data_IF_247044528279
#
_entry.id   IF_247044528279
#
_cell.length_a   1.000
_cell.length_b   1.000
_cell.length_c   1.000
_cell.angle_alpha   90.00
_cell.angle_beta   90.00
_cell.angle_gamma   90.00
#
_symmetry.space_group_name_H-M   'P 1'
#
loop_
_entity.id
_entity.type
_entity.pdbx_description
1 polymer ?
#
# COMPACT_ATOMS: atom_id res chain seq x y z
N UNK A 1 -13.89 -11.67 -28.42
CA UNK A 1 -12.80 -12.33 -27.61
C UNK A 1 -13.10 -13.49 -26.63
N UNK A 2 -12.35 -14.59 -27.18
CA UNK A 2 -12.69 -15.96 -25.88
C UNK A 2 -11.85 -15.45 -24.58
N UNK A 3 -12.46 -15.83 -23.40
CA UNK A 3 -11.57 -15.19 -21.55
C UNK A 3 -10.55 -16.30 -21.55
N UNK A 4 -9.75 -16.68 -22.52
CA UNK A 4 -8.34 -17.18 -22.76
C UNK A 4 -7.31 -16.30 -23.07
N UNK A 5 -7.62 -15.38 -23.61
CA UNK A 5 -6.43 -14.37 -24.05
C UNK A 5 -6.18 -13.34 -23.72
N UNK A 6 -6.20 -13.14 -22.18
CA UNK A 6 -5.77 -11.53 -21.03
C UNK A 6 -4.39 -11.67 -21.06
N UNK A 7 -3.35 -10.61 -21.69
CA UNK A 7 -2.77 -10.78 -20.97
C UNK A 7 -1.80 -11.00 -19.55
N UNK A 8 -1.01 -11.77 -19.26
CA UNK A 8 -0.45 -11.77 -18.15
C UNK A 8 0.44 -10.65 -17.53
N UNK A 9 0.54 -10.26 -16.33
CA UNK A 9 0.86 -8.74 -15.68
C UNK A 9 2.03 -9.82 -14.86
N UNK A 10 2.90 -8.79 -14.35
CA UNK A 10 3.93 -9.85 -14.00
C UNK A 10 4.61 -8.50 -13.27
N UNK A 11 5.41 -8.52 -11.53
CA UNK A 11 5.86 -7.94 -11.15
C UNK A 11 7.68 -8.05 -11.35
N UNK A 12 7.97 -6.69 -11.80
CA UNK A 12 9.78 -7.32 -11.90
C UNK A 12 10.28 -6.17 -11.32
N UNK A 13 9.64 -5.03 -10.46
CA UNK A 13 10.36 -4.15 -9.62
C UNK A 13 10.04 -3.81 -8.43
N UNK A 14 10.78 -3.81 -7.77
CA UNK A 14 9.62 -3.09 -6.31
C UNK A 14 11.14 -2.48 -5.74
N UNK A 15 9.92 -1.24 -5.08
CA UNK A 15 10.60 -0.09 -4.41
C UNK A 15 10.22 0.72 -3.28
N UNK A 16 10.78 1.35 -2.03
CA UNK A 16 9.93 1.58 -0.97
C UNK A 16 10.72 2.15 -0.09
N UNK A 17 9.90 3.44 0.89
CA UNK A 17 10.38 4.47 1.90
C UNK A 17 9.37 4.29 2.27
N UNK A 18 9.42 3.90 4.06
CA UNK A 18 8.41 3.56 4.72
C UNK A 18 9.48 4.07 6.84
N UNK A 19 8.54 4.21 7.59
CA UNK A 19 9.33 4.26 8.69
C UNK A 19 10.40 3.01 9.26
N UNK A 20 10.32 2.00 8.47
CA UNK A 20 10.74 0.62 9.13
C UNK A 20 12.47 1.03 7.82
N UNK A 21 12.34 1.59 7.31
CA UNK A 21 13.86 1.55 5.99
C UNK A 21 13.54 2.36 4.55
N UNK A 22 14.48 3.07 4.23
CA UNK A 22 14.80 3.61 3.36
C UNK A 22 14.56 2.91 2.30
N UNK A 23 14.62 2.10 1.74
CA UNK A 23 14.33 0.79 1.08
C UNK A 23 13.92 -0.63 1.06
N UNK A 24 13.67 -1.35 -0.21
CA UNK A 24 12.70 -2.43 0.03
C UNK A 24 13.58 -3.57 1.11
N UNK A 25 15.03 -3.50 0.88
CA UNK A 25 15.34 -4.55 1.79
C UNK A 25 15.42 -4.31 2.85
N UNK A 26 15.65 -2.91 3.74
CA UNK A 26 15.48 -2.46 5.39
C UNK A 26 14.05 -2.38 5.43
N UNK A 27 13.37 -2.07 4.90
CA UNK A 27 11.78 -2.27 5.29
C UNK A 27 11.72 -3.73 5.67
N UNK A 28 12.27 -4.78 5.09
CA UNK A 28 11.46 -6.04 4.97
C UNK A 28 12.02 -6.71 5.97
N UNK A 29 13.06 -6.46 6.41
CA UNK A 29 14.38 -7.02 7.33
C UNK A 29 13.89 -6.54 8.52
N UNK A 30 13.04 -5.53 8.16
CA UNK A 30 13.02 -5.01 9.67
C UNK A 30 11.35 -4.93 10.31
N UNK A 31 10.64 -5.55 8.95
CA UNK A 31 9.38 -6.30 9.00
C UNK A 31 9.21 -7.60 9.72
N UNK A 32 10.38 -8.53 9.00
CA UNK A 32 10.31 -9.66 9.97
C UNK A 32 10.76 -9.87 11.31
N UNK A 33 11.59 -8.96 11.56
CA UNK A 33 12.11 -8.48 13.31
C UNK A 33 11.00 -8.25 13.91
N UNK A 34 10.20 -7.43 13.63
CA UNK A 34 9.05 -6.91 13.87
C UNK A 34 9.27 -5.62 14.75
N UNK A 35 10.08 -5.05 13.78
CA UNK A 35 10.28 -3.93 14.59
C UNK A 35 9.25 -2.84 14.21
N UNK A 36 8.53 -1.67 15.18
CA UNK A 36 7.80 -0.92 15.17
C UNK A 36 9.04 0.49 14.71
N UNK A 37 8.30 1.47 13.76
CA UNK A 37 8.26 2.23 13.08
C UNK A 37 7.56 3.88 14.17
N UNK A 38 6.90 3.49 14.73
CA UNK A 38 6.14 4.60 15.76
C UNK A 38 7.01 5.01 16.47
N UNK A 39 6.86 6.14 16.50
CA UNK A 39 7.81 7.55 17.98
C UNK A 39 6.95 8.22 18.01
N UNK A 40 7.43 8.45 19.36
CA UNK A 40 6.84 10.32 19.92
C UNK A 40 7.39 11.41 18.95
N UNK A 41 6.47 12.20 18.99
CA UNK A 41 6.54 13.59 17.68
C UNK A 41 7.32 14.45 19.24
N UNK A 42 8.14 15.15 18.18
CA UNK A 42 9.36 15.97 18.74
C UNK A 42 8.79 18.10 18.38
N UNK A 43 7.95 17.59 17.26
CA UNK A 43 7.80 19.28 17.23
C UNK A 43 6.95 19.99 18.54
N UNK A 44 6.87 21.12 18.35
CA UNK A 44 6.42 22.10 19.51
C UNK A 44 4.81 21.85 19.61
N UNK A 45 4.32 22.19 17.82
CA UNK A 45 3.02 21.61 17.53
C UNK A 45 2.04 20.32 18.62
N UNK A 46 2.95 19.63 18.83
CA UNK A 46 2.19 18.58 19.25
C UNK A 46 1.75 18.29 20.89
N UNK A 47 1.92 19.23 21.46
CA UNK A 47 1.39 19.39 22.90
C UNK A 47 0.47 19.94 23.24
N UNK A 48 -0.01 20.23 22.05
CA UNK A 48 -1.57 21.08 21.68
C UNK A 48 -2.27 19.83 21.74
N UNK A 49 -2.20 18.72 21.11
CA UNK A 49 -3.00 17.91 20.76
C UNK A 49 -3.12 16.72 21.27
N UNK A 50 -3.93 15.96 21.51
CA UNK A 50 -4.32 14.33 22.02
C UNK A 50 -3.19 13.43 21.52
N UNK A 51 -3.21 13.46 20.63
CA UNK A 51 -2.49 12.23 19.85
C UNK A 51 -0.91 13.41 19.51
N UNK A 52 0.34 12.25 20.13
CA UNK A 52 1.87 12.81 20.25
C UNK A 52 2.29 11.88 19.57
N UNK A 53 2.32 11.05 18.71
CA UNK A 53 3.08 9.78 18.19
C UNK A 53 2.54 9.85 16.75
N UNK A 54 3.50 9.45 15.98
CA UNK A 54 3.40 9.08 14.18
C UNK A 54 4.74 7.69 14.16
N UNK A 55 4.66 7.68 12.79
CA UNK A 55 5.47 7.02 12.15
C UNK A 55 5.94 7.45 11.08
N UNK A 56 7.28 8.15 10.99
CA UNK A 56 7.73 9.20 9.74
C UNK A 56 8.94 7.85 9.42
N UNK A 57 8.64 8.35 8.19
CA UNK A 57 9.58 7.84 7.25
C UNK A 57 10.85 8.03 7.80
N UNK A 58 11.71 6.83 7.90
CA UNK A 58 13.34 6.49 8.20
C UNK A 58 14.12 7.36 7.50
N UNK A 59 14.40 7.36 6.10
CA UNK A 59 14.80 8.06 5.55
C UNK A 59 14.45 9.45 5.26
N UNK A 60 15.45 10.66 5.54
CA UNK A 60 15.42 11.96 4.53
C UNK A 60 15.77 11.96 2.95
N UNK A 61 13.96 11.85 2.36
CA UNK A 61 14.00 12.04 0.95
C UNK A 61 14.67 12.74 0.38
N UNK A 62 14.90 13.83 0.76
CA UNK A 62 16.20 15.18 0.32
C UNK A 62 17.69 14.67 -0.32
N UNK A 63 18.16 13.54 0.82
CA UNK A 63 19.23 12.99 0.50
C UNK A 63 19.45 12.44 -1.12
N UNK A 64 18.37 11.89 -1.61
CA UNK A 64 18.15 11.05 -2.73
C UNK A 64 17.84 11.62 -3.47
N UNK A 65 16.60 12.34 -3.24
CA UNK A 65 16.15 13.77 -4.91
C UNK A 65 16.96 14.86 -4.94
N UNK A 66 17.82 15.17 -3.99
CA UNK A 66 18.51 17.02 -3.89
C UNK A 66 18.17 17.66 -3.85
N UNK A 67 18.20 18.50 -2.74
CA UNK A 67 17.79 19.92 -2.51
C UNK A 67 17.27 20.56 -3.34
N UNK A 68 17.74 21.03 -5.01
CA UNK A 68 16.97 21.89 -5.92
C UNK A 68 15.31 20.97 -6.69
N UNK A 69 15.60 19.88 -6.82
CA UNK A 69 14.65 18.84 -7.00
C UNK A 69 13.47 19.16 -5.86
N UNK A 70 13.87 18.80 -4.57
CA UNK A 70 12.86 18.82 -3.46
C UNK A 70 12.28 20.36 -3.09
N UNK A 71 13.12 21.05 -3.37
CA UNK A 71 12.20 22.30 -3.31
C UNK A 71 10.99 23.22 -4.07
N UNK A 72 10.88 21.49 -5.28
CA UNK A 72 9.88 21.93 -6.05
C UNK A 72 8.78 21.01 -6.05
N UNK A 73 8.71 20.54 -4.68
CA UNK A 73 8.14 19.00 -4.64
C UNK A 73 7.80 18.83 -3.45
N UNK A 74 6.43 18.76 -2.85
CA UNK A 74 5.66 18.28 -1.77
C UNK A 74 6.27 16.49 -1.25
N UNK A 75 6.34 17.14 0.34
CA UNK A 75 7.21 15.74 0.82
C UNK A 75 6.72 14.02 0.14
N UNK A 76 4.94 13.86 -0.50
CA UNK A 76 4.67 12.89 -0.56
C UNK A 76 5.30 12.96 -2.26
N UNK A 77 5.62 13.37 -2.17
CA UNK A 77 5.91 13.87 -4.13
C UNK A 77 8.01 13.05 -3.97
N UNK A 78 8.08 13.37 -3.09
CA UNK A 78 9.95 13.16 -2.84
C UNK A 78 9.79 11.70 -2.11
N UNK A 79 9.09 11.46 -1.60
CA UNK A 79 9.11 9.87 -1.18
C UNK A 79 8.54 9.08 -2.17
N UNK A 80 7.91 9.16 -2.97
CA UNK A 80 6.99 8.52 -4.41
C UNK A 80 8.27 8.25 -5.28
N UNK A 81 9.13 9.57 -5.21
CA UNK A 81 10.36 9.47 -6.05
C UNK A 81 11.39 8.33 -5.25
N UNK A 82 11.41 8.63 -4.73
CA UNK A 82 12.77 7.47 -4.05
C UNK A 82 12.18 6.00 -4.18
N UNK A 83 11.39 6.19 -4.06
CA UNK A 83 10.68 4.90 -4.08
C UNK A 83 10.85 4.05 -5.25
N UNK A 84 9.93 5.29 -6.29
CA UNK A 84 10.31 5.02 -7.59
C UNK A 84 11.74 4.78 -8.53
N UNK A 85 12.64 5.05 -7.96
CA UNK A 85 13.86 4.88 -8.50
C UNK A 85 14.35 3.89 -8.13
N UNK A 86 14.06 3.38 -7.09
CA UNK A 86 14.46 2.34 -6.28
C UNK A 86 13.65 1.00 -7.49
N UNK A 87 12.60 1.11 -7.28
CA UNK A 87 11.66 -0.36 -8.29
C UNK A 87 11.61 -0.10 -9.80
N UNK A 88 12.72 1.60 -10.41
CA UNK A 88 12.97 1.00 -11.54
C UNK A 88 14.69 0.60 -11.48
N UNK A 89 15.25 1.07 -10.95
CA UNK A 89 16.47 -0.22 -10.81
C UNK A 89 16.30 -1.06 -10.62
N UNK A 90 15.49 -1.60 -10.01
CA UNK A 90 15.39 -3.47 -9.43
C UNK A 90 14.81 -4.00 -10.69
N UNK A 91 13.82 -3.15 -10.93
CA UNK A 91 13.45 -4.00 -12.41
C UNK A 91 14.38 -3.92 -13.42
N UNK A 92 15.78 -3.27 -13.42
CA UNK A 92 16.97 -3.59 -14.34
C UNK A 92 16.53 -2.55 -15.07
N UNK A 93 15.96 -1.46 -15.24
CA UNK A 93 15.49 -0.05 -15.72
C UNK A 93 14.91 -0.79 -17.58
N UNK A 94 13.85 -1.18 -17.35
CA UNK A 94 13.13 -1.85 -18.77
C UNK A 94 13.54 -1.15 -19.98
N UNK A 95 13.56 -0.97 -20.91
CA UNK A 95 13.82 -0.48 -22.02
C UNK A 95 12.76 -0.87 -22.65
N UNK A 96 11.90 0.00 -22.81
CA UNK A 96 10.30 0.28 -23.53
C UNK A 96 10.03 1.48 -23.99
N UNK A 97 8.91 1.32 -24.91
CA UNK A 97 8.92 2.90 -25.95
C UNK A 97 8.43 3.83 -25.13
N UNK A 98 8.48 4.86 -24.54
CA UNK A 98 7.86 5.85 -23.90
C UNK A 98 6.40 5.85 -23.84
N UNK A 99 6.08 5.73 -25.42
CA UNK A 99 4.12 5.82 -25.43
C UNK A 99 3.68 4.27 -24.38
N UNK A 100 4.65 3.51 -24.24
CA UNK A 100 4.26 2.04 -23.71
C UNK A 100 4.12 2.28 -22.36
N UNK A 101 5.04 3.26 -21.55
CA UNK A 101 5.36 3.22 -20.00
C UNK A 101 4.15 3.87 -19.52
N UNK A 102 3.54 3.42 -18.55
CA UNK A 102 2.24 4.36 -18.44
C UNK A 102 3.06 4.16 -16.43
N UNK A 103 2.46 5.40 -15.77
CA UNK A 103 2.04 5.53 -14.48
C UNK A 103 0.91 5.82 -13.70
N UNK A 104 0.98 4.99 -12.56
CA UNK A 104 -0.47 5.12 -12.07
C UNK A 104 0.07 5.04 -10.32
N UNK A 105 0.29 6.70 -9.74
CA UNK A 105 0.91 6.41 -8.72
C UNK A 105 0.04 7.56 -7.46
N UNK A 106 -0.64 7.09 -6.44
CA UNK A 106 -1.97 8.35 -6.04
C UNK A 106 -1.18 8.59 -4.49
N UNK A 107 -1.96 9.64 -4.41
CA UNK A 107 -1.83 10.17 -2.60
C UNK A 107 -3.27 10.22 -2.33
N UNK A 108 -3.15 9.55 -1.26
CA UNK A 108 -4.99 9.97 -0.35
C UNK A 108 -5.23 11.29 -0.38
N UNK A 109 -4.37 12.38 -0.12
CA UNK A 109 -4.94 13.82 0.63
C UNK A 109 -3.72 15.01 -0.61
N UNK A 110 -2.57 14.54 -0.79
CA UNK A 110 -2.01 15.26 -2.00
C UNK A 110 -0.88 15.92 -0.64
N UNK A 111 -0.29 17.16 -1.47
CA UNK A 111 0.68 17.79 -1.03
C UNK A 111 -0.15 18.74 0.15
N UNK A 112 -0.46 17.80 1.28
CA UNK A 112 -1.02 19.03 2.69
C UNK A 112 0.30 19.93 3.31
N UNK A 113 0.95 19.19 3.57
CA UNK A 113 2.21 20.08 3.90
C UNK A 113 2.66 21.46 3.09
N UNK A 114 2.64 21.58 2.24
CA UNK A 114 2.92 22.25 0.81
C UNK A 114 1.66 23.20 0.94
N UNK A 115 0.37 23.23 1.22
CA UNK A 115 -0.72 23.56 1.33
C UNK A 115 -0.74 24.46 2.18
N UNK A 116 -0.74 23.68 3.46
CA UNK A 116 -0.41 24.88 4.80
C UNK A 116 0.73 25.60 5.20
N UNK A 117 2.03 25.51 4.37
CA UNK A 117 2.99 26.42 4.33
C UNK A 117 2.65 27.31 3.56
N UNK A 118 1.64 27.01 2.21
CA UNK A 118 1.81 28.24 1.76
C UNK A 118 0.56 29.03 1.79
N UNK A 119 -0.62 28.84 2.67
CA UNK A 119 -1.34 29.36 3.66
C UNK A 119 -0.70 30.67 4.39
N UNK A 120 -0.14 30.07 5.63
CA UNK A 120 0.60 30.52 6.46
C UNK A 120 1.32 31.64 5.56
N UNK A 121 2.46 31.15 4.67
CA UNK A 121 2.80 32.36 3.64
C UNK A 121 1.81 33.09 2.90
N UNK A 122 0.90 33.26 3.01
CA UNK A 122 -0.15 34.31 2.22
C UNK A 122 -0.55 34.78 3.47
N UNK A 123 -1.06 34.12 4.47
CA UNK A 123 -1.25 34.68 5.67
C UNK A 123 -0.02 36.04 6.11
N UNK A 124 0.75 35.78 6.52
CA UNK A 124 1.49 36.52 7.31
C UNK A 124 2.53 37.31 6.19
N UNK A 125 2.55 37.05 5.22
CA UNK A 125 3.92 37.45 3.72
C UNK A 125 2.49 38.33 2.44
N UNK A 126 1.66 37.70 2.65
CA UNK A 126 1.19 38.16 1.27
C UNK A 126 1.83 37.16 -0.06
N UNK A 127 0.92 37.28 -1.05
CA UNK A 127 0.26 36.66 -2.30
C UNK A 127 2.14 36.47 -2.90
N UNK A 128 2.96 37.19 -2.88
CA UNK A 128 4.10 37.30 -3.87
C UNK A 128 4.92 36.76 -3.38
N UNK A 129 4.97 36.08 -2.22
CA UNK A 129 5.94 35.13 -1.56
C UNK A 129 5.54 34.09 -1.81
N UNK A 130 4.53 33.69 -2.12
CA UNK A 130 3.99 32.41 -2.05
C UNK A 130 4.98 31.75 -3.00
N UNK A 131 5.30 30.01 -2.96
CA UNK A 131 6.28 29.81 -4.21
C UNK A 131 5.71 29.51 -5.29
N UNK A 132 6.21 29.71 -6.68
CA UNK A 132 4.84 29.49 -7.94
C UNK A 132 5.23 27.67 -8.09
N UNK A 133 5.26 27.66 -7.06
CA UNK A 133 5.53 25.70 -7.87
C UNK A 133 4.05 24.94 -6.60
N UNK A 134 3.59 25.88 -5.59
CA UNK A 134 2.58 25.66 -4.29
C UNK A 134 1.75 24.65 -5.25
N UNK A 135 1.08 25.27 -6.43
CA UNK A 135 0.15 24.70 -7.71
C UNK A 135 0.40 23.30 -7.40
N UNK A 136 1.74 22.66 -8.10
CA UNK A 136 2.03 21.36 -8.93
C UNK A 136 2.22 20.63 -7.32
N UNK A 137 2.76 21.54 -6.55
CA UNK A 137 2.81 20.25 -5.03
C UNK A 137 1.86 20.26 -4.41
N UNK A 138 0.57 20.51 -4.21
CA UNK A 138 -0.57 20.62 -3.84
C UNK A 138 -1.57 19.09 -4.49
N UNK A 139 -1.26 19.21 -5.41
CA UNK A 139 -2.44 18.53 -5.77
C UNK A 139 -1.80 16.71 -5.95
N UNK A 140 -3.06 15.90 -5.67
CA UNK A 140 -3.02 14.49 -5.37
C UNK A 140 -2.75 13.73 -6.76
N UNK A 141 -2.44 14.43 -7.74
CA UNK A 141 -1.52 13.56 -9.22
C UNK A 141 0.00 14.43 -9.26
N UNK A 142 0.32 15.28 -8.40
CA UNK A 142 1.90 15.52 -8.38
C UNK A 142 2.76 14.55 -8.45
N UNK A 143 2.96 13.15 -7.75
CA UNK A 143 3.75 12.16 -7.56
C UNK A 143 3.48 11.53 -9.08
N UNK A 144 2.58 11.37 -9.81
CA UNK A 144 2.50 10.63 -11.05
C UNK A 144 3.11 11.45 -12.00
N UNK A 145 2.74 12.34 -11.97
CA UNK A 145 3.36 13.63 -13.05
C UNK A 145 4.92 14.07 -12.73
N UNK A 146 5.43 13.94 -11.87
CA UNK A 146 6.64 13.75 -11.65
C UNK A 146 7.46 12.91 -11.76
N UNK A 147 6.83 11.38 -11.55
CA UNK A 147 7.41 9.96 -12.05
C UNK A 147 7.38 10.17 -13.62
N UNK A 148 6.23 10.30 -13.95
CA UNK A 148 6.24 10.28 -15.53
C UNK A 148 7.40 11.17 -16.54
N UNK A 149 7.70 12.44 -15.83
CA UNK A 149 8.80 13.82 -16.24
C UNK A 149 10.21 12.73 -15.96
N UNK A 150 10.43 12.03 -15.34
CA UNK A 150 11.90 11.49 -14.33
C UNK A 150 11.51 9.92 -15.15
N UNK A 151 10.72 9.28 -15.60
CA UNK A 151 10.86 8.33 -16.58
C UNK A 151 10.63 8.24 -18.01
N UNK A 152 10.32 9.41 -18.54
CA UNK A 152 9.59 9.52 -19.87
C UNK A 152 8.69 8.86 -20.49
N UNK A 153 8.04 8.88 -19.39
CA UNK A 153 6.71 7.92 -19.44
C UNK A 153 5.49 8.60 -19.91
N UNK A 154 5.00 7.93 -21.32
CA UNK A 154 3.76 9.31 -22.01
C UNK A 154 2.65 8.16 -22.56
N UNK A 155 2.29 6.78 -22.07
CA UNK A 155 1.50 6.02 -21.81
C UNK A 155 -0.02 6.63 -21.03
N UNK A 156 0.59 7.73 -20.23
CA UNK A 156 -0.65 8.16 -19.30
C UNK A 156 0.09 8.55 -17.83
N UNK A 157 -0.33 9.27 -17.28
CA UNK A 157 0.06 9.33 -15.62
C UNK A 157 -0.89 9.43 -14.88
N UNK A 158 -1.25 8.59 -14.29
CA UNK A 158 -2.87 8.53 -13.42
C UNK A 158 -2.70 8.68 -11.75
N UNK A 159 -3.29 9.15 -11.23
CA UNK A 159 -3.48 9.51 -9.91
C UNK A 159 -5.18 8.79 -9.53
N UNK A 160 -5.41 7.66 -8.99
CA UNK A 160 -6.53 7.20 -8.26
C UNK A 160 -6.79 7.77 -6.96
N UNK A 161 -7.89 8.27 -6.28
CA UNK A 161 -7.81 9.10 -5.28
C UNK A 161 -9.15 8.53 -4.47
N UNK A 162 -8.95 6.88 -3.61
CA UNK A 162 -10.01 6.14 -3.12
C UNK A 162 -9.29 5.90 -1.61
N UNK A 163 -9.25 7.22 -1.10
CA UNK A 163 -8.26 7.46 0.61
C UNK A 163 -7.58 6.68 0.99
N UNK A 164 -7.79 5.22 1.86
CA UNK A 164 -6.50 4.66 2.50
C UNK A 164 -6.48 3.35 1.35
N UNK A 165 -7.20 3.45 0.18
CA UNK A 165 -7.19 2.60 -0.86
C UNK A 165 -6.29 3.10 -2.37
N UNK A 166 -5.65 3.77 -2.28
CA UNK A 166 -5.15 4.63 -3.44
C UNK A 166 -4.17 3.78 -3.82
N UNK A 167 -3.39 3.72 -3.10
CA UNK A 167 -2.36 2.82 -3.85
C UNK A 167 -2.23 1.88 -4.05
N UNK A 168 -3.36 0.67 -3.50
CA UNK A 168 -3.79 -0.42 -4.46
C UNK A 168 -4.56 -0.22 -5.31
N UNK A 169 -5.23 0.67 -5.22
CA UNK A 169 -6.44 0.80 -6.72
C UNK A 169 -5.20 1.03 -7.80
N UNK A 170 -4.10 1.94 -7.53
CA UNK A 170 -3.32 2.39 -8.56
C UNK A 170 -2.46 1.33 -9.05
N UNK A 171 -2.55 -0.03 -8.41
CA UNK A 171 -1.83 -0.85 -8.98
C UNK A 171 -2.59 -1.93 -9.10
N UNK A 172 -4.12 -1.94 -9.06
CA UNK A 172 -4.99 -2.47 -10.10
C UNK A 172 -5.19 -1.84 -11.36
N UNK A 173 -4.85 -0.96 -11.27
CA UNK A 173 -5.66 0.01 -12.89
C UNK A 173 -4.11 -0.12 -13.26
N UNK A 174 -2.56 -0.31 -13.32
CA UNK A 174 -1.68 -0.72 -13.47
C UNK A 174 -2.17 -2.07 -14.16
N UNK A 175 -2.43 -3.08 -13.47
CA UNK A 175 -2.89 -4.06 -14.53
C UNK A 175 -3.18 -3.80 -15.19
N UNK A 176 -4.70 -3.15 -15.44
CA UNK A 176 -5.89 -2.98 -16.48
C UNK A 176 -5.32 -2.24 -17.74
N UNK A 177 -4.13 -1.20 -17.54
CA UNK A 177 -3.57 -0.46 -18.42
C UNK A 177 -2.86 -1.38 -19.52
N UNK A 178 -1.95 -2.41 -18.87
CA UNK A 178 -1.86 -3.51 -19.30
C UNK A 178 -2.29 -4.92 -20.22
N UNK A 179 -3.38 -5.34 -19.49
CA UNK A 179 -4.01 -5.88 -19.94
C UNK A 179 -5.01 -5.89 -21.09
N UNK A 180 -5.26 -4.33 -21.02
CA UNK A 180 -6.57 -3.55 -21.68
C UNK A 180 -5.04 -3.29 -23.42
N UNK A 181 -3.98 -3.29 -23.03
CA UNK A 181 -3.23 -3.30 -24.37
C UNK A 181 -2.63 -1.37 -24.50
N UNK A 182 -2.93 -0.99 -23.23
CA UNK A 182 -2.45 0.35 -23.41
C UNK A 182 -1.02 0.95 -23.01
N UNK A 183 -0.19 -0.34 -21.85
CA UNK A 183 1.10 -0.23 -21.60
C UNK A 183 1.49 -1.57 -22.00
N UNK A 184 3.33 -1.66 -22.25
CA UNK A 184 3.52 -2.40 -21.51
C UNK A 184 3.99 -2.79 -20.21
N UNK A 185 4.54 -1.69 -19.69
CA UNK A 185 5.54 -1.07 -18.25
C UNK A 185 4.38 -0.42 -17.94
N UNK A 186 3.71 -0.24 -16.35
CA UNK A 186 3.53 0.54 -15.50
C UNK A 186 4.10 0.48 -14.53
N UNK A 187 4.80 1.96 -13.65
CA UNK A 187 4.79 2.10 -12.33
C UNK A 187 4.14 2.59 -11.39
N UNK A 188 3.71 1.81 -10.83
CA UNK A 188 2.33 1.86 -9.88
C UNK A 188 2.35 1.82 -8.63
N UNK A 189 2.06 2.55 -7.75
CA UNK A 189 1.89 2.49 -6.42
C UNK A 189 1.43 3.60 -5.51
N UNK A 190 1.61 4.14 -4.49
CA UNK A 190 1.11 5.08 -3.62
C UNK A 190 1.97 5.67 -2.63
N UNK A 191 1.62 6.87 -1.79
CA UNK A 191 2.46 7.56 -1.31
C UNK A 191 1.99 8.69 -0.44
N UNK A 192 2.24 8.55 1.29
CA UNK A 192 1.34 9.77 1.47
C UNK A 192 2.68 10.66 2.58
N UNK A 193 2.19 11.70 3.03
CA UNK A 193 3.07 12.43 4.09
C UNK A 193 2.04 13.52 4.44
N UNK A 194 1.38 13.15 5.21
CA UNK A 194 0.11 13.73 5.77
C UNK A 194 0.47 14.04 7.67
N UNK A 195 1.89 13.17 8.44
CA UNK A 195 1.95 14.01 9.63
C UNK A 195 1.94 15.80 9.65
N UNK A 196 0.88 16.01 9.80
CA UNK A 196 1.02 17.55 10.53
C UNK A 196 -0.21 18.07 11.28
N UNK A 197 0.31 18.77 12.32
CA UNK A 197 -1.07 19.17 13.08
C UNK A 197 -2.56 19.55 12.96
N UNK A 198 -2.62 19.32 11.46
CA UNK A 198 -4.11 19.73 11.30
C UNK A 198 -4.42 18.05 10.61
N UNK A 199 -4.04 17.50 9.98
CA UNK A 199 -4.50 16.42 9.85
C UNK A 199 -4.58 15.28 11.33
N UNK A 200 -3.46 15.38 11.91
CA UNK A 200 -3.76 14.97 13.22
C UNK A 200 -4.43 14.85 14.54
N UNK A 201 -4.67 16.30 14.54
CA UNK A 201 -5.66 16.60 15.09
C UNK A 201 -7.22 16.52 14.39
N UNK A 202 -7.52 16.44 13.37
CA UNK A 202 -8.66 16.24 12.45
C UNK A 202 -8.90 14.52 12.57
N UNK A 203 -8.07 13.86 12.51
CA UNK A 203 -8.19 12.38 12.71
C UNK A 203 -8.34 12.12 14.54
N UNK A 204 -7.92 12.90 15.42
CA UNK A 204 -8.08 12.97 16.93
C UNK A 204 -9.40 13.24 16.78
N UNK A 205 -10.27 14.44 16.41
CA UNK A 205 -11.45 15.00 16.41
C UNK A 205 -12.55 13.89 16.39
N UNK A 206 -12.17 12.58 15.27
CA UNK A 206 -13.00 12.05 14.76
C UNK A 206 -12.75 10.76 15.57
N UNK A 207 -11.50 10.68 16.64
CA UNK A 207 -11.59 9.53 17.89
C UNK A 207 -10.96 8.62 16.61
N UNK A 208 -10.59 8.77 15.49
CA UNK A 208 -9.89 7.57 14.74
C UNK A 208 -8.74 6.97 15.30
N UNK A 209 -7.88 8.23 16.35
CA UNK A 209 -5.92 7.78 16.32
C UNK A 209 -6.09 7.10 17.90
N UNK A 210 -4.67 6.47 17.67
CA UNK A 210 -4.81 5.71 19.07
C UNK A 210 -4.22 7.21 19.83
N UNK A 211 -4.19 6.95 21.42
CA UNK A 211 -3.53 8.22 22.40
C UNK A 211 -2.78 7.35 23.27
N UNK A 212 -2.40 6.10 22.60
CA UNK A 212 -0.97 5.50 23.62
C UNK A 212 0.10 5.99 23.35
N UNK A 213 0.00 7.72 24.07
CA UNK A 213 1.48 8.31 23.77
C UNK A 213 2.46 7.75 24.57
N UNK A 214 2.17 6.97 25.39
CA UNK A 214 3.56 6.72 26.41
C UNK A 214 4.40 5.35 26.04
N UNK A 215 3.76 4.64 25.05
CA UNK A 215 4.31 3.71 24.46
C UNK A 215 3.97 3.32 23.07
N UNK A 216 4.70 4.61 22.32
CA UNK A 216 4.38 4.78 21.13
C UNK A 216 4.56 3.44 20.16
N UNK A 217 5.83 2.31 20.26
CA UNK A 217 5.96 1.30 19.79
C UNK A 217 4.98 0.24 19.91
N UNK A 218 4.09 0.48 21.04
CA UNK A 218 2.74 -0.18 21.38
C UNK A 218 1.62 -0.21 20.89
N UNK A 219 1.21 1.36 20.08
CA UNK A 219 0.19 1.59 19.99
C UNK A 219 -0.81 1.29 18.80
N UNK A 220 0.12 0.99 17.88
CA UNK A 220 -0.29 0.25 16.51
C UNK A 220 -0.36 -1.21 17.02
N UNK A 221 -1.74 -1.66 17.47
CA UNK A 221 -2.02 -3.43 17.86
C UNK A 221 -3.11 -3.74 17.23
N UNK A 222 -2.95 -3.95 15.82
CA UNK A 222 -4.05 -4.57 15.13
C UNK A 222 -4.56 -6.27 15.55
N UNK A 223 -6.17 -6.20 16.07
CA UNK A 223 -6.82 -7.58 16.03
C UNK A 223 -6.78 -7.34 17.78
N UNK A 224 -5.75 -6.60 18.53
CA UNK A 224 -5.79 -6.49 19.67
C UNK A 224 -7.21 -6.15 20.88
N UNK A 225 -7.51 -6.79 21.88
CA UNK A 225 -8.54 -5.83 22.69
C UNK A 225 -8.62 -4.55 22.98
N UNK A 226 -6.93 -4.22 23.08
CA UNK A 226 -6.99 -3.29 23.45
C UNK A 226 -6.56 -2.01 22.64
N UNK A 227 -6.56 -2.36 21.60
CA UNK A 227 -6.47 -1.24 20.41
C UNK A 227 -7.71 -0.25 20.85
N UNK A 228 -6.99 0.87 20.58
CA UNK A 228 -7.75 2.42 20.65
C UNK A 228 -8.13 3.68 19.16
N UNK A 229 -7.18 2.76 17.94
CA UNK A 229 -7.20 3.64 16.66
C UNK A 229 -5.84 3.13 16.07
N UNK A 230 -5.69 3.91 15.13
CA UNK A 230 -4.58 3.80 13.98
C UNK A 230 -3.75 4.69 14.17
N UNK A 231 -2.16 4.79 14.07
CA UNK A 231 -0.99 5.47 14.40
C UNK A 231 -0.84 5.90 12.50
N UNK A 232 -0.51 7.39 12.66
CA UNK A 232 -0.29 8.20 11.14
C UNK A 232 0.99 7.72 11.09
N UNK A 233 1.41 7.37 9.81
CA UNK A 233 2.68 7.21 8.80
C UNK A 233 2.37 7.90 7.64
N UNK A 234 3.93 7.80 7.71
CA UNK A 234 4.36 8.62 6.14
C UNK A 234 5.17 7.56 5.14
N UNK A 235 4.77 7.49 3.80
CA UNK A 235 6.53 6.65 3.14
C UNK A 235 5.31 6.32 1.59
N UNK A 236 5.97 5.52 1.08
CA UNK A 236 5.93 4.93 -0.22
C UNK A 236 6.28 3.86 -0.49
N UNK A 237 5.37 2.78 -1.32
CA UNK A 237 5.10 1.70 -1.75
C UNK A 237 5.34 1.84 -3.95
N UNK A 238 6.16 1.54 -4.21
CA UNK A 238 5.85 0.78 -5.61
C UNK A 238 6.18 -0.04 -6.40
N UNK A 239 5.54 -0.67 -7.38
CA UNK A 239 5.88 -1.79 -7.85
C UNK A 239 5.74 -1.59 -10.09
N UNK A 240 7.15 -2.08 -10.55
CA UNK A 240 7.06 -1.89 -11.60
C UNK A 240 6.32 -3.46 -11.98
N UNK A 241 4.71 -2.75 -12.98
CA UNK A 241 4.53 -4.02 -13.61
C UNK A 241 4.72 -4.03 -14.77
N UNK A 242 4.50 -5.41 -15.40
CA UNK A 242 5.17 -5.36 -16.82
C UNK A 242 4.47 -6.51 -17.70
N UNK A 243 4.11 -6.37 -19.10
CA UNK A 243 2.97 -7.45 -19.41
C UNK A 243 4.33 -8.49 -19.75
N UNK A 244 3.97 -10.00 -19.44
CA UNK A 244 4.53 -11.31 -19.39
C UNK A 244 5.35 -10.98 -20.71
N UNK A 245 5.15 -10.79 -22.08
CA UNK A 245 6.12 -11.03 -23.16
C UNK A 245 7.07 -10.19 -22.98
N UNK A 246 6.98 -8.83 -22.79
CA UNK A 246 7.92 -7.83 -22.67
C UNK A 246 8.82 -8.32 -21.51
N UNK A 247 8.18 -8.86 -20.37
CA UNK A 247 9.27 -9.51 -19.14
C UNK A 247 9.94 -10.65 -19.80
N UNK A 248 9.46 -11.57 -20.53
CA UNK A 248 10.37 -13.02 -20.49
C UNK A 248 10.96 -12.17 -22.19
N UNK A 249 10.85 -11.18 -22.95
CA UNK A 249 11.83 -10.90 -24.13
C UNK A 249 13.33 -9.83 -23.46
N UNK A 250 13.12 -9.63 -22.47
CA UNK A 250 14.12 -9.27 -21.45
C UNK A 250 14.64 -9.83 -20.45
N UNK A 251 14.27 -11.13 -20.35
CA UNK A 251 14.63 -12.16 -19.05
C UNK A 251 14.54 -11.43 -18.26
N UNK A 252 13.79 -10.70 -17.71
CA UNK A 252 13.23 -10.14 -16.70
C UNK A 252 13.82 -11.13 -15.17
N UNK A 253 13.83 -10.82 -14.40
CA UNK A 253 13.61 -11.51 -12.91
C UNK A 253 11.78 -11.03 -12.71
N UNK A 254 11.15 -11.75 -12.42
CA UNK A 254 9.46 -12.01 -11.98
C UNK A 254 9.59 -12.21 -10.46
N UNK A 255 8.91 -11.41 -9.85
CA UNK A 255 8.53 -11.37 -8.12
C UNK A 255 7.60 -11.93 -8.01
N UNK A 256 5.68 -12.46 -8.86
CA UNK A 256 5.28 -12.83 -8.75
C UNK A 256 4.33 -12.38 -10.30
N UNK A 257 2.98 -12.75 -10.40
CA UNK A 257 2.15 -12.49 -11.20
C UNK A 257 0.94 -11.72 -10.73
N UNK A 258 0.82 -10.33 -11.02
CA UNK A 258 -0.21 -9.50 -10.66
C UNK A 258 -1.36 -9.99 -11.15
N UNK A 259 -1.77 -10.81 -10.54
CA UNK A 259 -2.78 -11.99 -10.97
C UNK A 259 -4.41 -11.76 -11.28
N UNK A 260 -4.83 -10.58 -9.93
CA UNK A 260 -6.13 -10.54 -10.70
C UNK A 260 -6.24 -8.82 -9.15
N UNK A 261 -7.21 -8.35 -9.36
CA UNK A 261 -8.12 -6.78 -8.40
C UNK A 261 -9.91 -7.14 -8.37
N UNK A 262 -9.91 -6.56 -7.27
CA UNK A 262 -11.63 -6.51 -7.05
C UNK A 262 -11.48 -5.53 -6.18
N UNK A 263 -12.62 -4.81 -6.84
CA UNK A 263 -13.59 -3.46 -6.30
C UNK A 263 -14.70 -3.18 -5.98
N UNK A 264 -14.93 -2.63 -4.71
CA UNK A 264 -16.31 -2.44 -4.34
C UNK A 264 -16.50 -1.11 -3.71
N UNK A 265 -17.63 -0.77 -3.58
CA UNK A 265 -18.15 0.30 -2.41
C UNK A 265 -19.07 0.12 -1.41
N UNK A 266 -18.91 0.68 -0.34
CA UNK A 266 -19.59 0.30 0.91
C UNK A 266 -21.00 0.87 0.60
N UNK A 267 -21.17 2.30 -0.39
CA UNK A 267 -22.57 2.98 -0.12
C UNK A 267 -22.92 3.03 0.95
N UNK A 268 -22.35 3.10 2.21
CA UNK A 268 -23.08 3.38 4.01
C UNK A 268 -22.79 4.83 4.13
N UNK A 269 -21.69 5.12 4.12
CA UNK A 269 -21.20 6.06 5.30
C UNK A 269 -19.76 6.81 5.05
N UNK A 270 -19.31 8.00 5.05
CA UNK A 270 -18.30 8.07 4.48
C UNK A 270 -17.24 7.77 5.38
N UNK A 271 -17.30 7.81 6.33
CA UNK A 271 -15.88 6.87 7.29
C UNK A 271 -16.42 6.03 8.16
N UNK A 272 -17.14 5.20 7.76
CA UNK A 272 -17.45 3.61 9.02
C UNK A 272 -17.89 2.96 7.24
N UNK A 273 -17.34 1.55 7.75
CA UNK A 273 -17.51 0.50 6.78
C UNK A 273 -19.21 0.17 7.44
N UNK A 274 -19.86 -0.80 6.05
CA UNK A 274 -21.00 -1.59 6.20
C UNK A 274 -20.77 -2.57 7.47
N UNK A 275 -21.48 -2.40 8.43
CA UNK A 275 -21.70 -3.11 8.97
C UNK A 275 -22.03 -4.76 9.03
N UNK A 276 -22.53 -5.02 7.95
CA UNK A 276 -22.56 -6.26 7.23
C UNK A 276 -20.98 -7.06 6.62
N UNK A 277 -19.83 -5.95 6.39
CA UNK A 277 -18.55 -6.20 5.82
C UNK A 277 -19.02 -6.50 3.89
N UNK A 278 -20.55 -6.40 3.79
CA UNK A 278 -20.41 -6.69 2.30
C UNK A 278 -19.66 -6.21 1.21
N UNK A 279 -19.56 -5.14 1.16
CA UNK A 279 -18.59 -4.48 0.20
C UNK A 279 -16.73 -4.93 0.20
N UNK A 280 -16.40 -4.98 1.77
CA UNK A 280 -14.82 -5.71 2.05
C UNK A 280 -15.18 -7.35 1.19
N UNK A 281 -15.95 -8.40 1.63
CA UNK A 281 -15.79 -9.49 1.17
C UNK A 281 -16.21 -9.31 -0.16
N UNK A 282 -16.97 -8.55 -1.24
CA UNK A 282 -17.34 -8.30 -2.33
C UNK A 282 -15.93 -8.14 -3.38
N UNK A 283 -15.22 -7.04 -2.65
CA UNK A 283 -13.69 -6.90 -2.95
C UNK A 283 -12.88 -8.16 -3.38
N UNK A 284 -12.81 -8.58 -1.90
CA UNK A 284 -12.01 -10.13 -2.11
C UNK A 284 -12.05 -11.25 -3.04
N UNK A 285 -13.64 -11.54 -2.71
CA UNK A 285 -14.12 -11.87 -3.76
C UNK A 285 -14.30 -11.81 -5.18
N UNK A 286 -14.15 -10.74 -5.71
CA UNK A 286 -14.17 -10.19 -6.95
C UNK A 286 -12.42 -10.06 -7.20
N UNK A 287 -11.22 -9.93 -6.44
CA UNK A 287 -10.08 -10.24 -6.63
C UNK A 287 -9.76 -11.18 -7.08
N UNK A 288 -10.37 -12.51 -6.04
CA UNK A 288 -9.96 -14.00 -6.46
C UNK A 288 -10.32 -14.71 -7.66
N UNK A 289 -12.37 -13.93 -7.97
CA UNK A 289 -12.52 -14.18 -9.39
C UNK A 289 -11.57 -13.74 -10.55
N UNK A 290 -11.36 -12.59 -10.87
CA UNK A 290 -10.40 -12.31 -11.47
C UNK A 290 -9.16 -12.78 -11.91
N UNK A 291 -8.20 -12.84 -10.79
CA UNK A 291 -7.02 -13.51 -10.60
C UNK A 291 -7.32 -15.63 -10.98
N UNK A 292 -8.59 -15.77 -11.16
CA UNK A 292 -8.93 -17.53 -11.34
C UNK A 292 -8.35 -17.94 -10.31
N UNK A 293 -8.15 -17.62 -9.08
CA UNK A 293 -7.42 -18.43 -7.96
C UNK A 293 -8.42 -18.65 -6.60
N UNK A 294 -8.98 -20.09 -6.49
CA UNK A 294 -9.15 -20.49 -5.57
C UNK A 294 -9.49 -20.28 -4.14
N UNK A 295 -10.37 -20.36 -3.37
CA UNK A 295 -9.49 -19.48 -1.90
C UNK A 295 -8.32 -20.65 -1.45
N UNK A 296 -8.81 -21.55 -1.68
CA UNK A 296 -7.81 -22.72 -0.68
C UNK A 296 -6.28 -22.44 -0.88
N UNK A 297 -5.83 -21.71 -2.37
CA UNK A 297 -4.86 -21.63 -3.01
C UNK A 297 -4.00 -20.23 -2.17
N UNK A 298 -4.90 -19.44 -1.67
CA UNK A 298 -4.62 -18.41 -0.97
C UNK A 298 -4.06 -18.69 0.45
N UNK A 299 -2.41 -18.56 0.80
CA UNK A 299 -1.52 -18.93 2.02
C UNK A 299 -1.56 -17.72 2.83
N UNK A 300 -1.71 -16.76 2.70
CA UNK A 300 -1.39 -15.25 3.07
C UNK A 300 -2.43 -14.25 2.71
N UNK A 301 -2.70 -13.67 3.79
CA UNK A 301 -3.82 -12.23 3.47
C UNK A 301 -2.37 -11.40 4.48
N UNK A 302 -2.49 -9.75 3.73
CA UNK A 302 -1.94 -8.95 4.27
C UNK A 302 -3.49 -8.70 4.57
N UNK A 303 -3.92 -8.14 5.56
CA UNK A 303 -4.86 -7.37 6.26
C UNK A 303 -4.41 -5.83 6.34
N UNK A 304 -5.80 -5.09 5.69
CA UNK A 304 -6.25 -3.55 6.34
C UNK A 304 -5.80 -3.46 7.88
N UNK A 305 -6.57 -4.04 8.36
CA UNK A 305 -6.85 -4.04 9.59
C UNK A 305 -5.73 -2.48 10.18
N UNK A 306 -6.62 -1.61 10.50
CA UNK A 306 -5.80 -0.40 11.13
C UNK A 306 -5.52 -0.16 12.41
N UNK A 307 -5.62 -0.99 13.28
CA UNK A 307 -6.35 -0.77 14.80
C UNK A 307 -7.16 -0.54 15.38
N UNK A 308 -8.55 -0.49 14.64
CA UNK A 308 -9.78 0.26 15.19
C UNK A 308 -10.23 -0.67 15.57
N UNK A 309 -11.22 0.00 16.49
CA UNK A 309 -12.42 -1.34 17.48
C UNK A 309 -12.86 -1.72 16.33
N UNK A 310 -13.77 -0.74 15.47
CA UNK A 310 -14.49 -1.50 14.39
C UNK A 310 -13.90 -2.30 13.37
N UNK A 311 -13.09 -2.00 12.51
CA UNK A 311 -12.44 -2.24 11.40
C UNK A 311 -12.00 -3.12 11.12
N UNK A 312 -11.02 -3.41 12.29
CA UNK A 312 -10.43 -5.02 12.51
C UNK A 312 -11.52 -5.98 12.59
N UNK A 313 -12.54 -6.24 13.79
CA UNK A 313 -13.55 -7.22 13.89
C UNK A 313 -14.49 -7.56 12.43
N UNK A 314 -14.58 -6.35 11.96
CA UNK A 314 -15.19 -6.00 10.05
C UNK A 314 -14.69 -7.26 9.54
N UNK A 315 -13.38 -6.87 9.17
CA UNK A 315 -12.23 -7.29 7.65
C UNK A 315 -12.32 -8.96 8.66
N UNK A 316 -12.05 -9.29 10.07
CA UNK A 316 -11.77 -10.79 10.03
C UNK A 316 -13.05 -11.40 10.01
N UNK A 317 -14.68 -10.79 10.06
CA UNK A 317 -15.42 -11.63 9.37
C UNK A 317 -15.41 -11.82 8.18
N UNK A 318 -15.43 -10.90 7.16
CA UNK A 318 -15.00 -10.58 5.87
C UNK A 318 -14.30 -11.73 5.13
N UNK A 319 -12.74 -11.79 5.74
CA UNK A 319 -12.40 -12.96 5.52
C UNK A 319 -12.92 -14.42 5.81
N UNK A 320 -13.45 -14.66 6.93
CA UNK A 320 -14.68 -15.94 7.41
C UNK A 320 -15.17 -16.44 6.18
N UNK A 321 -16.32 -15.50 5.89
CA UNK A 321 -16.44 -15.41 4.65
C UNK A 321 -16.39 -15.49 3.35
N UNK A 322 -15.41 -14.85 3.28
CA UNK A 322 -14.85 -15.36 1.89
C UNK A 322 -14.40 -16.61 1.57
N UNK A 323 -13.30 -16.82 2.74
CA UNK A 323 -12.54 -18.63 2.83
C UNK A 323 -13.41 -19.15 3.54
N UNK A 324 -14.44 -19.17 3.76
CA UNK A 324 -15.44 -20.54 4.34
C UNK A 324 -14.31 -21.50 4.59
N UNK A 325 -14.46 -22.69 4.64
CA UNK A 325 -13.91 -23.89 5.05
C UNK A 325 -12.37 -23.76 4.96
N UNK A 326 -11.84 -23.17 4.02
CA UNK A 326 -10.25 -22.65 3.33
C UNK A 326 -10.02 -21.78 4.89
N UNK A 327 -10.58 -21.23 5.90
CA UNK A 327 -10.31 -19.79 6.25
C UNK A 327 -9.25 -20.35 7.66
N UNK A 328 -9.46 -21.51 7.86
CA UNK A 328 -8.09 -22.22 8.87
C UNK A 328 -7.10 -22.15 8.69
N UNK A 329 -6.61 -22.62 7.79
CA UNK A 329 -5.36 -22.49 6.69
C UNK A 329 -4.27 -21.10 6.24
N UNK A 330 -5.41 -20.42 6.31
CA UNK A 330 -4.91 -18.75 5.42
C UNK A 330 -4.13 -18.44 6.86
N UNK A 331 -2.97 -17.66 6.99
CA UNK A 331 -1.94 -16.87 7.34
C UNK A 331 -2.32 -15.52 7.33
N UNK A 332 -3.13 -14.40 8.72
CA UNK A 332 -3.34 -13.31 8.47
C UNK A 332 -2.14 -12.54 9.50
N UNK A 333 -1.66 -11.55 8.48
CA UNK A 333 -0.72 -10.14 9.31
C UNK A 333 -1.35 -9.13 8.93
N UNK A 334 -1.21 -7.73 9.86
CA UNK A 334 -1.28 -6.64 9.87
C UNK A 334 0.21 -5.92 9.97
N UNK A 335 0.66 -5.38 8.72
CA UNK A 335 2.12 -4.54 8.68
C UNK A 335 1.51 -3.38 9.32
N UNK A 336 0.43 -2.95 9.31
CA UNK A 336 0.14 -1.25 10.61
C UNK A 336 0.54 -1.16 11.58
N UNK A 337 0.73 -2.57 12.26
CA UNK A 337 1.48 -3.02 13.69
C UNK A 337 2.68 -2.73 13.96
N UNK A 338 3.52 -2.11 12.86
CA UNK A 338 4.63 -1.68 12.72
C UNK A 338 4.83 -0.80 11.91
N UNK A 339 4.45 -0.74 11.08
CA UNK A 339 4.35 0.91 9.91
C UNK A 339 3.46 2.37 10.26
N UNK A 340 2.22 2.07 10.92
CA UNK A 340 1.04 2.63 11.36
C UNK A 340 0.70 2.70 10.05
N UNK A 341 -0.11 3.65 9.82
CA UNK A 341 -1.25 4.16 8.47
C UNK A 341 -0.87 4.66 7.70
N UNK A 342 -0.60 4.35 6.51
CA UNK A 342 0.30 5.63 5.75
C UNK A 342 -0.84 6.02 4.53
N UNK A 343 -2.14 5.95 4.53
CA UNK A 343 -3.15 6.18 4.22
C UNK A 343 -3.13 5.89 2.96
N UNK A 344 -2.70 7.14 1.44
CA UNK A 344 -2.56 6.63 0.58
C UNK A 344 -1.29 5.70 0.03
N UNK A 345 -0.69 5.78 0.64
CA UNK A 345 0.40 4.60 0.81
C UNK A 345 0.36 3.31 1.06
N UNK A 346 -0.35 3.03 1.73
CA UNK A 346 -0.70 2.14 2.86
C UNK A 346 -0.67 0.47 2.06
N UNK A 347 -1.41 0.70 1.03
CA UNK A 347 -2.06 -0.18 -0.01
C UNK A 347 -0.92 -0.64 -0.95
N UNK A 348 -0.01 0.19 -0.91
CA UNK A 348 1.11 0.04 -1.48
C UNK A 348 1.97 -0.91 -1.13
N UNK A 349 2.41 -0.35 0.06
CA UNK A 349 3.64 -0.94 0.86
C UNK A 349 2.93 -2.16 1.18
N UNK A 350 2.20 -2.44 1.39
CA UNK A 350 1.35 -3.53 1.93
C UNK A 350 0.88 -4.51 0.25
N UNK A 351 1.13 -4.13 -0.44
CA UNK A 351 1.24 -4.85 -1.86
C UNK A 351 2.83 -5.00 -1.71
N UNK A 352 3.59 -4.22 -1.71
CA UNK A 352 5.05 -4.87 -1.60
C UNK A 352 5.34 -6.04 -0.54
N UNK A 353 5.02 -5.89 0.53
CA UNK A 353 5.22 -6.51 1.71
C UNK A 353 4.74 -7.97 1.41
N UNK A 354 3.25 -8.37 0.93
CA UNK A 354 2.39 -9.41 0.21
C UNK A 354 3.45 -10.09 -0.99
N UNK A 355 4.05 -9.46 -1.80
CA UNK A 355 4.69 -10.10 -2.51
C UNK A 355 5.90 -10.60 -2.44
N UNK A 356 6.71 -9.81 -1.17
CA UNK A 356 7.71 -10.53 -0.26
C UNK A 356 7.22 -11.34 -0.05
N UNK A 357 6.18 -11.72 0.92
CA UNK A 357 5.96 -12.74 1.63
C UNK A 357 5.58 -13.85 0.91
N UNK A 358 5.20 -13.78 -0.34
CA UNK A 358 4.89 -14.72 -1.18
C UNK A 358 6.44 -15.52 -1.57
N UNK A 359 7.37 -14.62 -2.50
CA UNK A 359 8.64 -14.68 -2.39
C UNK A 359 9.54 -15.55 -1.55
N UNK A 360 9.23 -14.83 -0.82
CA UNK A 360 10.60 -15.53 0.22
C UNK A 360 9.65 -16.77 1.11
N UNK A 361 8.60 -17.07 1.20
CA UNK A 361 7.69 -17.63 1.62
C UNK A 361 7.60 -18.11 2.95
N UNK A 362 7.39 -15.94 3.44
CA UNK A 362 7.31 -15.98 5.16
C UNK A 362 6.32 -14.84 5.04
N UNK A 363 4.98 -15.38 5.86
CA UNK A 363 4.35 -13.76 6.21
C UNK A 363 5.08 -13.25 7.86
N UNK A 364 5.00 -11.36 7.65
CA UNK A 364 5.59 -10.62 8.78
C UNK A 364 4.96 -10.80 9.58
N UNK A 365 5.32 -10.58 11.08
CA UNK A 365 4.12 -11.12 12.30
C UNK A 365 3.14 -9.27 12.30
N UNK A 366 2.17 -9.70 12.94
CA UNK A 366 1.47 -9.08 13.56
C UNK A 366 2.19 -8.38 15.37
N UNK A 367 2.50 -7.25 15.17
CA UNK A 367 3.52 -6.93 16.85
C UNK A 367 2.10 -6.62 17.52
N UNK A 368 2.17 -6.08 18.89
CA UNK A 368 1.58 -5.73 19.55
C UNK A 368 0.20 -6.58 20.12
N UNK A 369 -0.07 -7.85 19.46
CA UNK A 369 -0.97 -8.37 19.68
C UNK A 369 -0.81 -9.47 21.18
N UNK A 370 -1.56 -8.85 22.21
CA UNK A 370 -1.04 -9.57 23.19
C UNK A 370 -2.63 -10.50 24.16
N UNK A 371 -3.24 -9.66 23.68
CA UNK A 371 -4.96 -10.46 23.72
C UNK A 371 -5.85 -10.24 22.59
N UNK A 372 -5.85 -11.63 21.50
CA UNK A 372 -6.62 -11.71 20.26
C UNK A 372 -8.38 -11.24 20.80
N UNK A 373 -8.85 -10.10 20.01
CA UNK A 373 -10.44 -10.16 20.53
C UNK A 373 -11.16 -10.97 20.26
N UNK A 374 -12.10 -11.33 20.64
CA UNK A 374 -13.10 -12.45 21.18
C UNK A 374 -13.91 -12.48 19.88
N UNK A 375 -14.05 -11.49 19.01
CA UNK A 375 -14.62 -11.36 17.70
C UNK A 375 -14.05 -11.76 16.96
N UNK A 376 -12.46 -12.02 16.75
CA UNK A 376 -11.57 -12.21 15.31
C UNK A 376 -11.33 -13.99 15.27
N UNK A 377 -11.72 -14.69 14.50
CA UNK A 377 -11.71 -15.97 14.80
C UNK A 377 -10.53 -16.54 13.89
N UNK A 378 -10.24 -15.48 12.99
CA UNK A 378 -9.30 -15.74 12.13
C UNK A 378 -7.38 -16.04 12.19
N UNK A 379 -6.38 -17.17 11.51
CA UNK A 379 -5.44 -16.72 12.67
C UNK A 379 -4.19 -16.05 12.24
N UNK A 380 -3.86 -15.00 13.17
CA UNK A 380 -3.20 -14.42 13.06
C UNK A 380 -1.53 -14.40 13.30
N UNK A 381 -0.93 -14.14 12.26
CA UNK A 381 0.65 -14.45 12.50
C UNK A 381 1.09 -13.19 13.43
N UNK A 382 1.77 -13.97 14.88
CA UNK A 382 2.14 -12.97 15.68
C UNK A 382 3.81 -13.15 15.42
N UNK A 383 4.47 -13.67 15.30
CA UNK A 383 5.55 -14.37 14.36
C UNK A 383 5.97 -14.46 13.48
N UNK A 384 7.47 -14.12 12.40
CA UNK A 384 7.37 -14.08 11.07
C UNK A 384 7.03 -16.13 10.82
N UNK A 385 6.10 -15.90 10.04
CA UNK A 385 5.43 -17.29 10.19
C UNK A 385 5.66 -17.93 8.34
N UNK A 386 6.35 -19.40 8.81
CA UNK A 386 6.41 -19.20 7.04
C UNK A 386 5.66 -20.24 6.41
N UNK A 387 5.55 -19.48 4.79
CA UNK A 387 4.17 -20.52 3.64
C UNK A 387 4.47 -21.29 3.10
N UNK A 388 3.55 -21.95 3.44
CA UNK A 388 3.58 -23.53 2.46
C UNK A 388 2.69 -23.70 1.43
N UNK A 389 2.39 -24.45 0.23
CA UNK A 389 1.59 -24.74 -0.23
C UNK A 389 0.41 -25.49 0.45
N UNK A 390 -1.15 -24.87 0.10
CA UNK A 390 -1.93 -25.93 1.17
C UNK A 390 -2.03 -27.41 0.82
N UNK A 391 -2.61 -28.20 1.37
CA UNK A 391 -2.86 -29.50 1.29
C UNK A 391 -4.01 -29.25 0.51
N UNK A 392 -4.21 -30.27 -0.91
CA UNK A 392 -4.89 -30.29 -1.94
C UNK A 392 -5.33 -29.14 -2.55
N UNK A 393 -4.67 -28.00 -2.15
CA UNK A 393 -4.84 -26.90 -2.92
C UNK A 393 -4.03 -26.96 -4.60
N UNK A 394 -4.65 -26.98 -5.48
CA UNK A 394 -4.04 -27.20 -7.11
C UNK A 394 -3.43 -25.51 -7.96
N UNK A 395 -2.25 -25.86 -8.14
CA UNK A 395 -1.42 -24.56 -8.98
C UNK A 395 -1.07 -23.86 -7.69
N UNK A 396 -0.45 -22.71 -8.08
CA UNK A 396 0.42 -21.44 -7.38
C UNK A 396 0.17 -21.12 -6.16
N UNK A 397 0.56 -21.06 -5.20
CA UNK A 397 0.27 -20.28 -4.02
C UNK A 397 -0.07 -18.94 -4.62
N UNK A 398 -1.00 -18.45 -3.92
CA UNK A 398 -1.25 -17.00 -3.90
C UNK A 398 -1.33 -16.19 -2.41
N UNK A 399 -1.34 -15.08 -2.31
CA UNK A 399 -1.36 -14.24 -1.41
C UNK A 399 -2.36 -12.73 -1.90
N UNK A 400 -2.98 -12.50 -0.98
CA UNK A 400 -4.31 -11.28 -0.72
C UNK A 400 -4.05 -10.04 0.32
N UNK A 401 -3.86 -8.88 -0.81
CA UNK A 401 -3.42 -7.98 0.05
C UNK A 401 -5.17 -6.73 -0.24
N UNK A 402 -5.20 -6.34 1.27
CA UNK A 402 -6.73 -5.86 1.29
C UNK A 402 -6.06 -4.34 1.67
N UNK A 403 -6.99 -3.40 0.78
CA UNK A 403 -7.13 -1.99 1.17
C UNK A 403 -8.31 -1.39 1.22
N UNK A 404 -8.66 -0.98 2.06
CA UNK A 404 -10.12 -0.26 2.69
C UNK A 404 -9.90 1.13 3.12
N UNK A 405 -10.88 1.90 1.97
CA UNK A 405 -10.31 3.53 2.43
C UNK A 405 -11.77 3.84 3.19
N UNK A 406 -11.93 5.55 3.55
CA UNK A 406 -12.92 5.92 4.28
C UNK A 406 -13.69 6.75 2.84
N UNK A 407 -15.04 6.66 2.98
CA UNK A 407 -15.80 6.56 1.45
C UNK A 407 -16.23 5.60 1.32
N UNK A 408 -16.04 4.20 1.79
CA UNK A 408 -16.36 2.96 1.96
C UNK A 408 -15.66 2.27 0.39
N UNK A 409 -14.66 2.67 0.13
CA UNK A 409 -13.75 2.03 -0.96
C UNK A 409 -13.26 0.98 -0.40
N UNK A 410 -13.40 -0.01 -1.21
CA UNK A 410 -12.52 -1.50 -0.83
C UNK A 410 -11.93 -2.11 -1.88
N UNK A 411 -10.56 -2.62 -2.18
CA UNK A 411 -9.94 -2.77 -2.70
C UNK A 411 -8.75 -3.92 -2.03
N UNK A 412 -8.99 -4.77 -3.15
CA UNK A 412 -8.41 -6.36 -3.04
C UNK A 412 -7.32 -6.71 -4.00
N UNK A 413 -6.06 -7.45 -4.00
CA UNK A 413 -4.86 -7.47 -4.67
C UNK A 413 -4.40 -8.90 -4.51
N UNK A 414 -5.03 -9.81 -5.74
CA UNK A 414 -4.03 -11.24 -5.65
C UNK A 414 -3.14 -11.18 -6.39
N UNK A 415 -1.71 -11.33 -6.04
CA UNK A 415 -0.64 -11.80 -6.00
C UNK A 415 -0.28 -13.39 -5.76
N UNK A 416 0.22 -14.23 -7.16
CA UNK A 416 0.70 -15.87 -7.42
C UNK A 416 1.92 -15.87 -7.43
N UNK A 417 2.75 -16.94 -7.40
CA UNK A 417 4.13 -17.46 -7.37
C UNK A 417 3.68 -17.49 -9.32
N UNK A 418 5.23 -17.23 -9.39
CA UNK A 418 5.00 -17.17 -11.47
C UNK A 418 6.10 -18.91 -11.75
N UNK A 419 5.28 -19.45 -11.74
CA UNK A 419 5.63 -21.02 -12.53
C UNK A 419 5.95 -20.93 -13.69
N UNK A 420 7.15 -21.04 -14.91
CA UNK A 420 7.84 -20.84 -16.09
C UNK A 420 6.99 -22.24 -16.48
N UNK A 421 6.63 -21.58 -17.62
CA UNK A 421 6.07 -23.11 -18.88
C UNK A 421 7.13 -23.99 -18.42
N UNK A 422 6.69 -25.50 -18.49
CA UNK A 422 7.17 -26.37 -18.99
C UNK A 422 8.12 -26.57 -20.01
N UNK A 423 9.51 -27.11 -20.01
CA UNK A 423 10.30 -26.80 -21.43
C UNK A 423 9.82 -27.86 -22.63
N UNK A 424 8.56 -28.71 -22.19
CA UNK A 424 7.39 -29.18 -22.99
C UNK A 424 6.27 -28.59 -23.67
N UNK A 425 6.11 -27.45 -22.97
CA UNK A 425 4.73 -25.96 -23.54
C UNK A 425 5.52 -25.14 -24.04
N UNK A 426 6.53 -24.71 -24.27
CA UNK A 426 7.18 -23.64 -24.60
C UNK A 426 7.66 -23.93 -26.41
#
# INVERSE_FOLDING_TARGET
>A
MSSNDQVSVVVTGLGATTPLGGDVASTWSAMLAGTSGVVRLTESWVDTLPVKIAAPAAADPVAVVGRVQARRMDRCEQLALVAAREAWADAGSPPVDPYRLGVAVSSGIGGIGSTLTAYDTLRDKGWDRISPYTVPMLMPNGSAGWLSIELGAKAGAHALVSACASGAESIGYGIDMIRSGRADVVVAGGTEAAIMALNIGAFAAMRAMSTRNDEPARASRPFDKGRDGFVLGEGAGIVVLESLPHALARKARIYAVAAGAGYSADAFHISHGAPDGGGVSFAMSAALRDARVAPAQVTHVNAHATSTPEGDPLEARAIETVFGPAADGVVVSATKSMTGHLLGGAGAIESVAAIKALRDRVAPPTVNLDDLDDEVAISVATAATPLTPRPGADGPMAVLNNAFGFGGHNVALVFTEYVPPSPEEA
#
